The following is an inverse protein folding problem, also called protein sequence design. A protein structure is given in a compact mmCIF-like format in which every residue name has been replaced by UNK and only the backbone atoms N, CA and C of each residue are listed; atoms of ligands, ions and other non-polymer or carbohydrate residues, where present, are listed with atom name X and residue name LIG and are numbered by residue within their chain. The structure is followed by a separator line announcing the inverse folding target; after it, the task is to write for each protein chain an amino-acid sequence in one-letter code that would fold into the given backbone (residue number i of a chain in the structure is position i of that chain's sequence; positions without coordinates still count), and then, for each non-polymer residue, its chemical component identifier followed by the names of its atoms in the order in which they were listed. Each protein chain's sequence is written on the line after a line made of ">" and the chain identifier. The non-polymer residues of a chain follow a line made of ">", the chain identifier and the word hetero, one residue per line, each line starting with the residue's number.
data_IF_554333349178
#
_entry.id   IF_554333349178
#
_cell.length_a   1.000
_cell.length_b   1.000
_cell.length_c   1.000
_cell.angle_alpha   90.00
_cell.angle_beta   90.00
_cell.angle_gamma   90.00
#
_symmetry.space_group_name_H-M   'P 1'
#
loop_
_entity.id
_entity.type
_entity.pdbx_description
1 polymer ?
#
# COMPACT_ATOMS: atom_id res chain seq x y z
N UNK A 1 -1.16 -17.26 15.44
CA UNK A 1 -1.05 -16.50 13.99
C UNK A 1 -1.15 -15.00 14.29
N UNK A 2 -0.63 -14.23 13.96
CA UNK A 2 -0.51 -12.63 14.61
C UNK A 2 -0.88 -11.70 13.70
N UNK A 3 -1.64 -10.77 14.03
CA UNK A 3 -1.21 -9.44 13.43
C UNK A 3 -0.12 -8.78 13.64
N UNK A 4 0.47 -8.04 13.18
CA UNK A 4 1.82 -7.35 12.89
C UNK A 4 1.44 -5.82 12.37
N UNK A 5 1.76 -4.89 12.71
CA UNK A 5 2.23 -3.15 12.23
C UNK A 5 3.63 -3.12 12.26
N UNK A 6 4.11 -3.19 10.76
CA UNK A 6 5.20 -2.94 10.83
C UNK A 6 5.51 -1.51 9.86
N UNK A 7 6.83 -1.47 9.30
CA UNK A 7 6.98 -0.15 8.71
C UNK A 7 6.96 -1.00 7.41
N UNK A 8 7.00 0.13 6.16
CA UNK A 8 6.12 -0.28 4.79
C UNK A 8 7.70 -0.57 4.17
N UNK A 9 8.09 -1.37 2.87
CA UNK A 9 8.88 -1.28 1.85
C UNK A 9 8.66 -1.38 0.87
N UNK A 10 9.73 -1.13 -0.24
CA UNK A 10 9.14 -1.23 -1.50
C UNK A 10 8.79 -2.48 -2.18
N UNK A 11 8.82 -3.65 -1.62
CA UNK A 11 8.56 -4.76 -1.47
C UNK A 11 6.98 -4.94 -1.79
N UNK A 12 6.43 -4.51 -0.26
CA UNK A 12 4.82 -4.04 0.08
C UNK A 12 4.19 -3.55 -1.24
N UNK A 13 4.90 -3.00 -2.24
CA UNK A 13 4.12 -2.63 -3.54
C UNK A 13 3.05 -2.85 -4.30
N UNK A 14 3.38 -3.77 -4.50
CA UNK A 14 2.31 -4.98 -4.84
C UNK A 14 1.19 -5.49 -4.36
N UNK A 15 0.82 -5.64 -2.84
CA UNK A 15 -0.13 -5.62 -2.61
C UNK A 15 -0.87 -4.64 -1.59
N UNK A 16 0.21 -3.23 -1.62
CA UNK A 16 -0.69 -2.29 -1.86
C UNK A 16 -1.36 -2.04 -2.94
N UNK A 17 -0.72 -1.64 -4.30
CA UNK A 17 -1.45 -1.82 -4.97
C UNK A 17 -2.95 -2.92 -5.51
N UNK A 18 -2.84 -3.57 -4.70
CA UNK A 18 -3.74 -4.44 -5.25
C UNK A 18 -4.76 -3.87 -4.04
N UNK A 19 -4.75 -4.04 -2.62
CA UNK A 19 -5.81 -3.54 -1.72
C UNK A 19 -6.06 -1.86 -2.07
N UNK A 20 -5.15 -0.57 -2.99
CA UNK A 20 -5.95 0.35 -3.21
C UNK A 20 -6.70 0.24 -4.65
N UNK A 21 -6.11 -0.85 -5.27
CA UNK A 21 -7.49 -0.96 -6.50
C UNK A 21 -8.89 -0.43 -6.38
N UNK A 22 -9.45 -1.54 -5.93
CA UNK A 22 -10.82 -0.94 -6.04
C UNK A 22 -11.73 0.10 -5.16
N UNK A 23 -10.86 0.75 -4.47
CA UNK A 23 -10.78 2.39 -3.58
C UNK A 23 -10.69 2.94 -4.78
N UNK A 24 -10.06 3.02 -5.57
CA UNK A 24 -9.91 3.85 -7.10
C UNK A 24 -10.88 3.59 -8.49
N UNK A 25 -11.66 2.33 -8.61
CA UNK A 25 -12.24 1.99 -9.22
C UNK A 25 -13.44 1.86 -9.12
N UNK A 26 -14.08 1.85 -7.68
CA UNK A 26 -15.51 1.27 -7.42
C UNK A 26 -16.24 2.53 -6.07
N UNK A 27 -15.63 3.34 -5.54
CA UNK A 27 -15.72 4.15 -4.72
C UNK A 27 -15.23 5.22 -4.74
N UNK A 28 -15.72 6.88 -3.77
CA UNK A 28 -15.05 7.87 -3.79
C UNK A 28 -14.26 8.57 -3.10
N UNK A 29 -13.54 7.01 -2.25
CA UNK A 29 -12.78 7.41 -1.12
C UNK A 29 -11.44 7.94 -1.35
N UNK A 30 -10.85 7.47 -2.87
CA UNK A 30 -9.92 8.58 -3.28
C UNK A 30 -10.20 9.29 -4.47
N UNK A 31 -9.59 10.05 -4.72
CA UNK A 31 -9.76 10.93 -5.99
C UNK A 31 -8.83 10.87 -6.94
N UNK A 32 -8.34 9.87 -7.22
CA UNK A 32 -7.66 8.94 -7.93
C UNK A 32 -8.94 7.96 -8.92
N UNK A 33 -8.54 8.31 -10.04
CA UNK A 33 -9.52 7.36 -11.65
C UNK A 33 -8.59 6.38 -12.33
N UNK A 34 -7.49 6.52 -12.12
CA UNK A 34 -6.58 5.23 -12.95
C UNK A 34 -5.33 4.77 -11.73
N UNK A 35 -5.55 3.00 -10.85
CA UNK A 35 -4.95 2.55 -10.14
C UNK A 35 -3.27 2.92 -10.32
N UNK A 36 -2.77 3.45 -9.29
CA UNK A 36 -0.77 2.89 -9.48
C UNK A 36 -0.68 1.34 -9.88
N UNK A 37 0.28 1.43 -10.78
CA UNK A 37 0.97 0.55 -10.70
C UNK A 37 1.87 0.05 -9.90
N UNK A 38 2.46 -0.61 -9.70
CA UNK A 38 3.23 -1.97 -8.49
C UNK A 38 4.30 -0.97 -8.52
N UNK A 39 5.35 -0.49 -9.87
CA UNK A 39 6.26 0.25 -9.88
C UNK A 39 5.96 1.94 -9.20
N UNK A 40 5.25 2.35 -9.68
CA UNK A 40 4.53 3.97 -8.77
C UNK A 40 4.41 3.67 -7.42
N UNK A 41 3.63 2.31 -7.05
CA UNK A 41 3.41 2.05 -5.88
C UNK A 41 4.45 1.96 -4.30
N UNK A 42 5.71 1.69 -4.86
CA UNK A 42 7.36 1.41 -4.82
C UNK A 42 8.03 2.87 -4.65
N UNK A 43 7.48 3.98 -5.97
CA UNK A 43 8.43 4.95 -5.77
C UNK A 43 7.82 5.79 -4.59
N UNK A 44 6.61 5.63 -4.83
CA UNK A 44 5.54 6.41 -3.53
C UNK A 44 5.84 5.93 -2.44
N UNK A 45 6.10 4.67 -1.54
CA UNK A 45 6.58 4.27 -0.30
C UNK A 45 8.09 4.61 0.03
N UNK A 46 9.17 4.68 -1.07
CA UNK A 46 10.17 5.44 -1.15
C UNK A 46 10.25 6.76 -0.73
N UNK A 47 9.54 7.38 -1.39
CA UNK A 47 9.61 9.01 -1.38
C UNK A 47 8.67 9.29 -0.34
N UNK A 48 7.79 9.11 0.42
CA UNK A 48 6.97 9.15 1.42
C UNK A 48 8.06 8.97 2.87
N UNK A 49 8.70 7.74 2.89
CA UNK A 49 9.59 7.31 3.63
C UNK A 49 10.54 7.82 4.28
N UNK A 50 11.28 8.91 3.23
CA UNK A 50 11.88 9.81 3.73
C UNK A 50 11.59 10.95 4.47
N UNK A 51 10.47 11.19 4.92
CA UNK A 51 10.23 12.38 5.59
C UNK A 51 8.87 11.47 6.97
N UNK A 52 8.27 10.57 6.39
CA UNK A 52 6.80 10.16 6.99
C UNK A 52 6.85 8.13 7.43
N UNK A 53 6.80 8.07 8.37
CA UNK A 53 6.30 6.41 8.79
C UNK A 53 5.01 6.42 7.47
N UNK A 54 4.93 4.93 6.77
CA UNK A 54 4.46 4.26 6.02
C UNK A 54 4.28 2.79 6.38
N UNK A 55 3.22 2.67 7.11
CA UNK A 55 3.06 1.27 7.86
C UNK A 55 2.07 0.43 7.23
N UNK A 56 2.32 -0.89 7.05
CA UNK A 56 1.08 -2.06 7.19
C UNK A 56 1.04 -3.11 8.13
N UNK A 57 -0.84 -2.84 7.85
CA UNK A 57 -0.89 -4.39 8.79
C UNK A 57 -0.25 -6.26 8.02
N UNK A 58 -0.24 -6.26 8.39
CA UNK A 58 0.50 -7.79 8.03
C UNK A 58 -0.28 -8.95 8.73
N UNK A 59 -1.04 -9.59 8.06
CA UNK A 59 -1.69 -11.12 8.84
C UNK A 59 -1.31 -12.15 8.22
N UNK A 60 -0.71 -13.16 8.97
CA UNK A 60 0.15 -14.53 8.59
C UNK A 60 0.88 -14.29 7.12
N UNK A 61 1.60 -13.16 6.71
CA UNK A 61 2.48 -12.79 5.89
C UNK A 61 1.85 -12.42 4.78
N UNK A 62 0.68 -11.82 4.67
CA UNK A 62 -0.08 -11.03 3.54
C UNK A 62 0.00 -9.81 4.16
N UNK A 63 -0.05 -9.02 3.79
CA UNK A 63 -0.52 -7.54 3.79
C UNK A 63 -1.89 -7.25 3.54
N UNK A 64 -2.29 -6.20 4.53
CA UNK A 64 -4.00 -6.70 4.38
C UNK A 64 -4.77 -5.23 4.63
N UNK A 65 -3.66 -4.09 4.69
CA UNK A 65 -4.06 -2.58 5.22
C UNK A 65 -2.62 -2.01 5.68
#
# INVERSE_FOLDING_TARGET
>A
MTLTIRAADQGDAAACATIYRPYVLQTAITFETEPPTTAEMARRIEVATCSHAWLVAEHAGEVIG
#
